data_IF_859507922210
#
_entry.id   IF_859507922210
#
_cell.length_a   1.000
_cell.length_b   1.000
_cell.length_c   1.000
_cell.angle_alpha   90.00
_cell.angle_beta   90.00
_cell.angle_gamma   90.00
#
_symmetry.space_group_name_H-M   'P 1'
#
loop_
_entity.id
_entity.type
_entity.pdbx_description
1 polymer ?
#
# COMPACT_ATOMS: atom_id res chain seq x y z
N UNK A 1 11.12 7.87 16.41
CA UNK A 1 12.05 7.38 17.29
C UNK A 1 13.06 7.62 18.09
N UNK A 2 13.18 9.09 17.83
CA UNK A 2 14.31 9.96 18.72
C UNK A 2 13.39 10.77 19.47
N UNK A 3 11.76 10.90 19.66
CA UNK A 3 11.01 11.83 20.92
C UNK A 3 10.67 10.85 21.63
N UNK A 4 11.24 11.53 22.70
CA UNK A 4 11.30 10.60 24.35
C UNK A 4 9.89 11.03 24.54
N UNK A 5 8.82 11.52 24.27
CA UNK A 5 7.37 11.21 24.63
C UNK A 5 6.98 10.13 24.07
N UNK A 6 7.14 10.16 22.83
CA UNK A 6 6.95 8.53 22.38
C UNK A 6 7.30 7.41 22.65
N UNK A 7 6.29 6.44 23.46
CA UNK A 7 6.62 5.55 24.44
C UNK A 7 6.76 4.33 23.35
N UNK A 8 5.39 3.95 22.37
CA UNK A 8 5.19 2.97 21.43
C UNK A 8 4.76 3.48 20.11
N UNK A 9 5.02 2.64 19.14
CA UNK A 9 4.20 2.88 17.90
C UNK A 9 3.08 1.94 17.78
N UNK A 10 2.13 2.60 17.36
CA UNK A 10 1.10 2.03 16.20
C UNK A 10 1.35 1.82 14.55
N UNK A 11 1.46 0.90 14.62
CA UNK A 11 1.38 0.95 12.50
C UNK A 11 0.11 0.48 11.88
N UNK A 12 -0.61 1.70 11.44
CA UNK A 12 -1.91 1.18 11.18
C UNK A 12 -1.31 0.72 9.20
N UNK A 13 -2.02 -0.28 8.95
CA UNK A 13 -1.51 -0.81 7.56
C UNK A 13 -2.94 -0.78 6.67
N UNK A 14 -3.08 -0.28 5.31
CA UNK A 14 -4.15 -0.03 4.72
C UNK A 14 -3.59 -0.01 3.51
N UNK A 15 -2.82 -1.05 2.75
CA UNK A 15 -1.70 -0.60 1.78
C UNK A 15 -1.83 -2.36 0.77
N UNK A 16 -2.08 -2.25 -0.27
CA UNK A 16 -1.75 -3.68 -1.15
C UNK A 16 0.03 -3.67 -1.60
N UNK A 17 0.38 -2.98 -1.04
CA UNK A 17 1.89 -2.89 -1.26
C UNK A 17 2.43 -2.01 -2.21
N UNK A 18 3.64 -2.21 -2.84
CA UNK A 18 4.22 -1.09 -3.91
C UNK A 18 6.40 -1.76 -3.87
N UNK A 19 6.88 -0.27 -4.20
CA UNK A 19 8.17 -0.73 -4.57
C UNK A 19 8.71 -1.19 -3.59
N UNK A 20 9.72 -2.46 -3.78
CA UNK A 20 10.45 -2.64 -2.85
C UNK A 20 11.38 -1.63 -2.06
N UNK A 21 12.05 -0.72 -2.49
CA UNK A 21 12.72 -0.12 -1.58
C UNK A 21 11.92 1.05 -0.42
N UNK A 22 11.07 1.84 -1.14
CA UNK A 22 10.69 2.36 0.32
C UNK A 22 9.82 1.48 1.11
N UNK A 23 9.23 0.24 0.70
CA UNK A 23 8.72 -0.65 1.14
C UNK A 23 9.92 -1.38 2.62
N UNK A 24 11.19 -1.58 2.41
CA UNK A 24 12.42 -1.53 3.05
C UNK A 24 12.62 -0.45 3.50
N UNK A 25 12.60 0.79 3.14
CA UNK A 25 13.18 1.40 4.23
C UNK A 25 12.39 2.25 5.17
N UNK A 26 10.84 2.13 5.14
CA UNK A 26 9.83 2.04 6.72
C UNK A 26 10.02 0.90 7.45
N UNK A 27 10.11 -1.08 6.66
CA UNK A 27 10.73 -1.71 7.37
C UNK A 27 11.96 -1.49 8.31
N UNK A 28 12.83 -0.96 7.88
CA UNK A 28 14.15 -0.83 8.75
C UNK A 28 13.94 0.50 9.59
N UNK A 29 12.91 1.22 9.75
CA UNK A 29 12.56 2.31 10.34
C UNK A 29 11.79 1.73 11.50
N UNK A 30 11.03 1.05 11.22
CA UNK A 30 10.15 -0.37 12.03
C UNK A 30 11.50 -0.85 13.33
N UNK A 31 12.33 -1.76 12.54
CA UNK A 31 13.31 -2.18 13.25
C UNK A 31 14.12 -1.09 14.31
N UNK A 32 14.72 -0.21 13.46
CA UNK A 32 15.41 1.44 14.05
C UNK A 32 14.55 1.42 15.85
N UNK A 33 12.97 1.92 15.53
CA UNK A 33 12.29 2.05 16.88
C UNK A 33 12.15 1.11 17.23
N UNK A 34 12.03 -0.30 17.11
CA UNK A 34 12.41 -1.42 18.00
C UNK A 34 13.90 -1.31 18.79
N UNK A 35 14.75 -1.24 18.07
CA UNK A 35 16.26 -1.41 18.93
C UNK A 35 16.56 -0.26 19.40
N UNK A 36 15.79 0.98 19.40
CA UNK A 36 15.37 2.19 20.33
C UNK A 36 14.89 1.82 21.93
N UNK A 37 14.56 0.47 21.69
CA UNK A 37 13.86 0.23 22.74
C UNK A 37 11.71 0.58 23.03
N UNK A 38 11.54 1.36 21.50
CA UNK A 38 10.56 1.48 21.96
C UNK A 38 9.46 0.47 21.03
N UNK A 39 7.92 0.02 21.68
CA UNK A 39 7.62 -1.32 20.94
C UNK A 39 6.89 -0.61 19.73
N UNK A 40 6.23 -1.55 18.35
CA UNK A 40 5.93 -1.61 17.71
C UNK A 40 4.53 -2.41 17.44
N UNK A 41 3.55 -2.16 17.05
CA UNK A 41 2.44 -3.11 16.71
C UNK A 41 1.97 -2.65 15.64
N UNK A 42 1.80 -3.50 14.63
CA UNK A 42 0.99 -3.61 13.71
C UNK A 42 -0.53 -3.78 13.92
N UNK A 43 -1.54 -2.73 13.27
CA UNK A 43 -2.70 -3.47 12.97
C UNK A 43 -3.15 -3.09 11.53
N UNK A 44 -3.18 -4.48 11.12
CA UNK A 44 -3.74 -4.02 9.37
C UNK A 44 -5.38 -3.88 8.97
N UNK A 45 -5.84 -2.75 8.47
CA UNK A 45 -7.17 -2.43 8.22
C UNK A 45 -7.25 -3.62 7.07
N UNK A 46 -7.59 -3.05 6.04
CA UNK A 46 -8.80 -3.65 5.08
C UNK A 46 -7.39 -4.88 4.12
N UNK A 47 -6.84 -3.98 3.80
CA UNK A 47 -5.38 -4.79 2.44
C UNK A 47 -3.62 -4.54 3.89
N UNK A 48 -2.82 -5.57 4.10
CA UNK A 48 -1.57 -5.26 3.97
C UNK A 48 -1.07 -6.15 3.59
N UNK A 49 -0.75 -6.28 1.98
CA UNK A 49 -0.24 -7.46 1.29
C UNK A 49 1.44 -6.78 0.81
N UNK A 50 1.47 -7.64 0.11
CA UNK A 50 3.15 -7.38 -0.47
C UNK A 50 3.69 -6.30 0.27
N UNK A 51 4.24 -4.76 -0.14
CA UNK A 51 4.72 -4.14 0.54
C UNK A 51 4.38 -3.72 1.92
N UNK A 52 2.98 -3.67 1.84
CA UNK A 52 2.08 -3.60 3.37
C UNK A 52 2.54 -4.78 4.02
N UNK A 53 2.54 -5.95 3.56
CA UNK A 53 3.18 -7.28 4.74
C UNK A 53 4.89 -6.80 4.94
N UNK A 54 5.49 -6.13 4.19
CA UNK A 54 6.75 -6.39 3.95
C UNK A 54 7.02 -5.21 5.18
N UNK A 55 6.45 -4.21 5.39
CA UNK A 55 6.76 -3.11 6.17
C UNK A 55 5.98 -3.64 7.59
N UNK A 56 4.99 -4.31 7.53
CA UNK A 56 4.81 -5.34 8.67
C UNK A 56 5.54 -6.23 9.68
N UNK A 57 6.28 -6.92 8.52
CA UNK A 57 6.81 -8.48 9.29
C UNK A 57 7.32 -8.27 10.73
N UNK A 58 8.44 -6.84 10.77
CA UNK A 58 9.06 -6.96 11.85
C UNK A 58 9.05 -6.17 13.10
N UNK A 59 7.44 -6.00 13.41
CA UNK A 59 6.51 -5.64 14.00
C UNK A 59 6.59 -6.74 15.16
N UNK A 60 6.69 -5.91 16.99
CA UNK A 60 6.70 -7.03 17.62
C UNK A 60 5.51 -8.15 17.87
N UNK A 61 4.33 -6.99 17.41
CA UNK A 61 3.10 -8.01 17.24
C UNK A 61 2.19 -7.39 15.88
N UNK A 62 1.31 -8.52 15.60
CA UNK A 62 0.85 -8.03 14.20
C UNK A 62 -0.72 -8.49 14.23
N UNK A 63 -1.69 -7.62 14.57
CA UNK A 63 -2.81 -7.67 14.51
C UNK A 63 -3.94 -7.53 13.34
N UNK A 64 -4.95 -8.43 12.87
CA UNK A 64 -5.82 -8.31 11.76
C UNK A 64 -7.06 -9.09 11.80
N UNK A 65 -7.92 -8.18 11.30
CA UNK A 65 -9.28 -8.65 11.11
C UNK A 65 -9.27 -10.13 10.67
N UNK A 66 -10.29 -10.25 10.76
CA UNK A 66 -10.30 -12.04 9.71
C UNK A 66 -10.60 -12.26 8.74
N UNK A 67 -11.14 -10.86 7.72
CA UNK A 67 -11.23 -10.89 6.61
C UNK A 67 -10.45 -9.69 6.00
N UNK A 68 -9.38 -9.18 6.42
CA UNK A 68 -8.49 -8.65 5.98
C UNK A 68 -7.36 -9.29 5.15
N UNK A 69 -7.10 -8.65 3.68
CA UNK A 69 -6.55 -9.61 2.83
C UNK A 69 -5.06 -9.06 3.33
N UNK A 70 -3.95 -10.13 3.55
CA UNK A 70 -3.15 -9.94 3.32
C UNK A 70 -1.98 -11.17 3.21
N UNK A 71 -0.40 -11.63 2.95
CA UNK A 71 0.45 -11.98 2.56
C UNK A 71 0.70 -11.65 0.99
N UNK A 72 0.60 -12.24 0.57
CA UNK A 72 0.83 -11.40 -1.20
C UNK A 72 2.54 -10.95 -1.27
N UNK A 73 3.00 -12.08 -0.50
CA UNK A 73 4.75 -12.21 -0.33
C UNK A 73 5.04 -12.46 -1.43
N UNK A 74 5.67 -11.81 -2.55
CA UNK A 74 6.19 -12.37 -3.38
C UNK A 74 6.48 -11.15 -4.18
N UNK A 75 7.29 -11.31 -5.46
CA UNK A 75 7.84 -10.28 -6.56
C UNK A 75 7.54 -10.05 -8.04
N UNK A 76 6.85 -9.19 -8.58
CA UNK A 76 6.79 -9.14 -9.78
C UNK A 76 6.91 -8.29 -10.87
N UNK A 77 7.46 -8.45 -12.33
CA UNK A 77 7.51 -7.25 -13.04
C UNK A 77 6.67 -7.32 -13.92
N UNK A 78 6.13 -6.63 -14.74
CA UNK A 78 5.28 -5.98 -15.76
C UNK A 78 5.95 -5.05 -16.33
N UNK A 79 6.31 -5.93 -17.74
CA UNK A 79 6.82 -4.87 -19.13
C UNK A 79 6.05 -5.48 -20.17
N UNK A 80 5.22 -3.76 -20.86
CA UNK A 80 4.78 -4.23 -21.72
C UNK A 80 5.62 -3.32 -22.98
N UNK A 81 5.23 -4.75 -24.33
CA UNK A 81 5.72 -4.48 -25.45
C UNK A 81 4.14 -4.84 -26.35
N UNK A 82 4.80 -4.08 -27.37
CA UNK A 82 3.81 -4.18 -28.41
C UNK A 82 4.41 -3.87 -29.99
N UNK A 83 5.59 -4.75 -30.12
CA UNK A 83 6.30 -4.38 -31.88
C UNK A 83 5.08 -4.99 -32.74
N UNK A 84 4.57 -6.30 -32.48
CA UNK A 84 3.43 -6.44 -33.71
C UNK A 84 2.23 -5.52 -33.72
N UNK A 85 1.50 -4.95 -32.42
CA UNK A 85 0.60 -4.23 -32.67
C UNK A 85 1.44 -3.10 -33.81
N UNK A 86 2.53 -2.45 -33.19
CA UNK A 86 3.10 -1.55 -34.29
C UNK A 86 3.21 -1.45 -35.36
N UNK A 87 3.19 -3.33 -35.34
CA UNK A 87 3.65 -3.51 -37.17
C UNK A 87 2.47 -3.47 -37.66
N UNK A 88 1.40 -4.05 -37.10
CA UNK A 88 0.14 -4.32 -37.91
C UNK A 88 -0.62 -2.86 -38.45
N UNK A 89 0.07 -1.64 -37.90
CA UNK A 89 -0.28 -0.27 -38.14
C UNK A 89 0.51 0.66 -38.82
N UNK A 90 1.36 -0.45 -39.55
CA UNK A 90 2.45 0.21 -40.81
C UNK A 90 3.71 0.66 -39.49
N UNK A 91 4.15 0.84 -38.42
CA UNK A 91 4.72 1.48 -37.36
C UNK A 91 6.23 0.38 -37.21
N UNK A 92 7.42 0.99 -37.49
CA UNK A 92 8.31 0.30 -37.25
C UNK A 92 9.55 0.72 -36.46
N UNK A 93 10.38 0.76 -35.65
CA UNK A 93 11.38 1.22 -34.84
C UNK A 93 12.76 0.74 -35.21
N UNK A 94 13.39 1.75 -35.67
CA UNK A 94 14.48 1.48 -36.07
C UNK A 94 15.33 2.37 -35.19
N UNK A 95 17.29 2.03 -35.36
CA UNK A 95 17.94 2.89 -34.53
C UNK A 95 19.28 2.03 -34.54
N UNK A 96 20.22 2.87 -34.39
CA UNK A 96 22.05 2.37 -34.07
C UNK A 96 22.06 2.45 -32.29
N UNK A 97 21.99 1.47 -31.70
CA UNK A 97 22.82 1.71 -30.40
C UNK A 97 24.35 0.85 -30.38
N UNK A 98 24.96 1.72 -29.41
CA UNK A 98 26.15 2.25 -28.83
C UNK A 98 26.45 0.78 -28.36
N UNK A 99 25.83 0.06 -27.26
CA UNK A 99 25.89 -1.25 -26.67
C UNK A 99 24.67 -2.07 -26.60
N UNK A 100 24.35 -3.47 -26.44
CA UNK A 100 23.72 -5.05 -26.41
C UNK A 100 22.77 -4.28 -25.37
N UNK A 101 22.45 -3.64 -24.48
CA UNK A 101 21.07 -2.89 -23.87
C UNK A 101 20.44 -1.66 -24.45
N UNK A 102 21.43 -1.31 -25.72
CA UNK A 102 20.65 -0.32 -26.32
C UNK A 102 18.92 -0.72 -26.82
N UNK A 103 18.03 0.22 -26.71
CA UNK A 103 16.47 -0.27 -26.44
C UNK A 103 16.07 -1.08 -25.80
N UNK A 104 17.09 -1.88 -24.59
CA UNK A 104 16.32 -2.64 -24.21
C UNK A 104 14.97 -2.33 -23.41
N UNK A 105 14.54 -0.86 -23.27
CA UNK A 105 13.39 -0.70 -22.46
C UNK A 105 12.18 -0.03 -23.89
N UNK A 106 12.80 -0.30 -24.91
CA UNK A 106 11.51 0.39 -26.04
C UNK A 106 10.42 -0.84 -26.34
N UNK A 107 9.61 0.10 -25.95
CA UNK A 107 8.23 -0.90 -26.16
C UNK A 107 7.82 -1.41 -27.72
N UNK A 108 8.54 -0.73 -28.51
CA UNK A 108 8.41 -1.48 -30.04
C UNK A 108 9.32 -2.08 -30.38
N UNK A 109 10.63 -2.55 -29.67
CA UNK A 109 11.21 -3.57 -29.93
C UNK A 109 10.62 -5.06 -28.93
N UNK A 110 11.37 -6.43 -29.55
CA UNK A 110 11.08 -7.14 -28.99
C UNK A 110 12.17 -7.44 -27.37
N UNK A 111 11.97 -8.04 -26.24
CA UNK A 111 12.77 -7.98 -24.84
C UNK A 111 13.76 -8.89 -25.50
N UNK A 112 15.22 -8.51 -25.12
CA UNK A 112 16.42 -9.19 -25.98
C UNK A 112 16.80 -9.94 -24.79
N UNK A 113 16.85 -11.26 -24.81
CA UNK A 113 17.67 -12.70 -23.79
C UNK A 113 18.78 -12.12 -22.77
N UNK A 114 19.39 -11.08 -22.93
CA UNK A 114 20.35 -10.57 -21.78
C UNK A 114 19.77 -9.44 -20.86
N UNK A 115 18.24 -8.42 -21.54
CA UNK A 115 18.19 -7.69 -20.81
C UNK A 115 16.92 -8.63 -19.72
N UNK A 116 16.47 -9.79 -20.53
CA UNK A 116 15.10 -11.23 -19.42
C UNK A 116 16.23 -11.55 -18.96
N UNK A 117 16.83 -12.25 -19.02
CA UNK A 117 17.69 -12.61 -17.50
C UNK A 117 18.29 -11.87 -16.35
N UNK A 118 18.61 -10.06 -16.97
CA UNK A 118 18.59 -9.23 -15.97
C UNK A 118 17.14 -9.20 -15.02
N UNK A 119 16.54 -8.80 -15.54
CA UNK A 119 14.78 -8.68 -15.03
C UNK A 119 14.67 -9.86 -14.53
N UNK A 120 14.51 -11.26 -15.01
CA UNK A 120 14.40 -12.19 -13.82
C UNK A 120 15.53 -12.45 -12.91
N UNK A 121 16.51 -12.37 -12.98
CA UNK A 121 17.68 -12.61 -11.80
C UNK A 121 17.28 -11.13 -10.55
N UNK A 122 16.60 -9.87 -11.02
CA UNK A 122 16.26 -8.81 -10.08
C UNK A 122 15.01 -9.46 -9.63
N UNK A 123 14.23 -10.39 -10.10
CA UNK A 123 13.08 -10.43 -9.76
C UNK A 123 12.83 -11.67 -8.43
N UNK A 124 14.11 -12.94 -9.19
CA UNK A 124 14.51 -13.70 -8.10
C UNK A 124 15.11 -13.19 -6.71
N UNK A 125 16.51 -12.78 -6.76
CA UNK A 125 17.23 -11.19 -5.99
C UNK A 125 16.01 -11.58 -4.75
N UNK A 126 15.21 -10.24 -5.57
CA UNK A 126 14.11 -9.64 -4.56
C UNK A 126 13.21 -10.67 -3.87
N UNK A 127 12.84 -11.50 -4.33
CA UNK A 127 12.25 -13.01 -3.80
C UNK A 127 12.54 -13.61 -2.70
N UNK A 128 13.74 -13.55 -3.26
CA UNK A 128 14.75 -14.47 -1.96
C UNK A 128 14.79 -13.56 -1.03
N UNK A 129 15.48 -12.75 -1.34
CA UNK A 129 15.26 -11.08 0.07
C UNK A 129 13.91 -11.45 0.56
N UNK A 130 12.75 -10.86 0.41
CA UNK A 130 11.40 -11.13 0.72
C UNK A 130 11.05 -12.11 1.70
N UNK A 131 11.50 -13.69 1.12
CA UNK A 131 11.27 -14.65 2.16
C UNK A 131 12.31 -14.33 3.55
N UNK A 132 13.37 -14.40 2.84
CA UNK A 132 14.89 -14.51 4.27
C UNK A 132 13.64 -13.97 5.50
N UNK A 133 14.03 -12.37 4.75
CA UNK A 133 13.44 -11.55 5.76
C UNK A 133 11.85 -11.65 6.76
N UNK A 134 10.76 -12.45 6.19
CA UNK A 134 9.79 -12.83 5.88
C UNK A 134 9.95 -14.08 7.64
N UNK A 135 10.73 -15.15 6.82
CA UNK A 135 11.53 -16.71 7.20
C UNK A 135 12.35 -15.69 8.49
N UNK A 136 13.17 -14.79 9.12
CA UNK A 136 13.82 -14.25 10.03
C UNK A 136 12.96 -13.46 11.07
N UNK A 137 12.09 -13.00 10.49
CA UNK A 137 11.14 -11.81 11.62
C UNK A 137 9.74 -13.05 11.48
N UNK A 138 9.04 -14.01 11.03
CA UNK A 138 8.43 -14.77 11.79
C UNK A 138 8.71 -16.03 12.93
N UNK A 139 10.38 -16.33 12.59
CA UNK A 139 10.78 -17.50 13.27
C UNK A 139 10.39 -18.65 12.82
N UNK A 140 9.95 -18.70 11.15
CA UNK A 140 9.67 -19.94 10.15
C UNK A 140 11.23 -20.39 9.38
N UNK A 141 11.32 -21.34 8.91
CA UNK A 141 12.14 -21.69 7.98
C UNK A 141 11.72 -21.42 6.69
N UNK A 142 12.98 -21.12 5.65
CA UNK A 142 12.34 -20.57 4.49
C UNK A 142 11.74 -21.42 3.83
N UNK A 143 11.77 -22.43 3.62
CA UNK A 143 10.37 -23.20 3.02
C UNK A 143 9.22 -23.27 3.47
N UNK A 144 9.19 -23.07 4.77
CA UNK A 144 8.01 -23.07 5.26
C UNK A 144 7.14 -21.75 4.96
N UNK A 145 7.82 -20.51 4.82
CA UNK A 145 7.66 -19.33 4.23
C UNK A 145 7.31 -19.60 2.92
N UNK A 146 8.22 -19.99 2.10
CA UNK A 146 7.87 -19.89 0.50
C UNK A 146 6.51 -21.23 0.17
N UNK A 147 6.51 -21.83 0.97
CA UNK A 147 5.13 -22.38 0.82
C UNK A 147 3.92 -22.05 1.12
N UNK A 148 3.95 -20.57 1.46
CA UNK A 148 2.90 -19.78 1.68
C UNK A 148 3.29 -18.66 1.42
N UNK A 149 4.17 -18.28 0.27
CA UNK A 149 4.55 -17.18 -0.75
C UNK A 149 4.21 -17.28 -2.26
N UNK A 150 4.77 -17.04 -2.91
CA UNK A 150 4.95 -17.03 -3.92
C UNK A 150 3.51 -16.25 -4.65
N UNK A 151 3.74 -14.56 -4.17
CA UNK A 151 2.28 -14.06 -4.32
C UNK A 151 0.94 -14.25 -4.16
N UNK A 152 0.96 -15.55 -3.09
CA UNK A 152 -0.07 -15.71 -2.76
C UNK A 152 -1.23 -14.97 -1.58
N UNK A 153 -2.51 -14.48 -1.67
CA UNK A 153 -2.96 -13.72 -0.49
C UNK A 153 -3.95 -14.44 0.22
N UNK A 154 -3.86 -14.10 1.53
CA UNK A 154 -4.34 -14.84 2.44
C UNK A 154 -5.53 -13.61 2.89
N UNK A 155 -6.93 -14.46 3.67
CA UNK A 155 -7.98 -13.90 4.99
C UNK A 155 -6.58 -13.55 6.15
N UNK A 156 -6.85 -12.43 6.98
CA UNK A 156 -6.42 -12.45 8.40
C UNK A 156 -6.25 -13.41 9.47
N UNK A 157 -7.88 -14.53 8.85
CA UNK A 157 -7.92 -15.79 10.09
C UNK A 157 -6.86 -16.99 9.23
N UNK A 158 -6.42 -17.02 7.82
CA UNK A 158 -5.59 -17.60 7.24
C UNK A 158 -4.28 -17.16 7.51
N UNK A 159 -4.12 -16.23 7.58
CA UNK A 159 -2.35 -15.87 7.74
C UNK A 159 -2.23 -15.82 9.59
N UNK A 160 -3.10 -15.67 10.12
CA UNK A 160 -2.58 -16.52 11.49
C UNK A 160 -2.44 -18.01 11.59
N UNK A 161 -3.42 -18.49 11.26
CA UNK A 161 -2.94 -20.21 11.12
C UNK A 161 -1.50 -20.52 10.39
N UNK A 162 -1.29 -19.67 9.78
CA UNK A 162 0.02 -19.78 8.83
C UNK A 162 1.01 -19.06 9.50
N UNK A 163 1.34 -18.47 10.38
CA UNK A 163 1.47 -17.68 11.48
C UNK A 163 2.36 -16.29 10.73
N UNK A 164 1.64 -15.83 10.03
CA UNK A 164 2.49 -14.33 9.13
C UNK A 164 1.60 -13.47 10.34
N UNK A 165 0.33 -13.69 10.71
CA UNK A 165 -0.13 -12.85 11.73
C UNK A 165 -0.44 -13.45 13.33
N UNK A 166 -0.19 -12.67 14.20
CA UNK A 166 -0.23 -12.78 15.50
C UNK A 166 -1.48 -12.96 16.33
N UNK A 167 -2.10 -11.76 16.05
CA UNK A 167 -3.74 -11.94 17.46
C UNK A 167 -4.87 -11.44 15.89
N UNK A 168 -6.17 -11.97 16.03
CA UNK A 168 -7.28 -11.12 15.59
C UNK A 168 -7.26 -10.17 16.39
N UNK A 169 -7.80 -9.20 15.75
CA UNK A 169 -8.03 -7.66 16.35
C UNK A 169 -7.97 -6.49 15.51
N UNK A 170 -8.78 -5.35 16.18
CA UNK A 170 -8.57 -3.93 15.79
C UNK A 170 -7.55 -2.83 15.79
N UNK A 171 -7.75 -2.02 15.73
CA UNK A 171 -6.55 -1.04 15.90
C UNK A 171 -6.57 -0.95 17.79
N UNK A 172 -7.55 -0.66 18.30
CA UNK A 172 -8.00 -0.60 19.85
C UNK A 172 -7.30 -2.04 20.32
N UNK A 173 -7.29 -3.30 19.81
CA UNK A 173 -6.48 -3.84 20.69
C UNK A 173 -4.94 -4.16 20.06
N UNK A 174 -4.67 -3.64 19.47
CA UNK A 174 -3.27 -3.10 18.87
C UNK A 174 -2.63 -2.00 19.56
N UNK A 175 -3.27 -0.41 20.09
CA UNK A 175 -3.05 0.27 20.91
C UNK A 175 -2.89 -0.46 22.69
N UNK A 176 -4.18 -1.37 22.31
CA UNK A 176 -3.83 -1.35 24.09
C UNK A 176 -2.67 -2.35 24.13
N UNK A 177 -2.28 -3.46 23.26
CA UNK A 177 -0.99 -4.50 23.50
C UNK A 177 0.05 -3.18 23.71
N UNK A 178 0.34 -2.20 22.23
CA UNK A 178 1.60 -1.21 21.91
C UNK A 178 1.31 -0.68 23.51
N UNK A 179 0.65 -0.08 24.49
CA UNK A 179 0.81 0.56 25.97
C UNK A 179 1.36 -0.38 26.89
N UNK A 180 0.72 -1.83 26.99
CA UNK A 180 1.01 -3.15 27.91
C UNK A 180 2.50 -3.09 27.51
N UNK A 181 3.02 -3.46 26.24
CA UNK A 181 4.61 -3.32 26.10
C UNK A 181 5.34 -2.15 26.82
N UNK A 182 4.64 -1.08 26.06
CA UNK A 182 5.18 0.22 26.76
C UNK A 182 5.27 0.25 28.47
N UNK A 183 4.29 -0.37 29.11
CA UNK A 183 4.40 -0.89 30.58
C UNK A 183 3.39 0.12 31.22
N UNK A 184 2.83 0.71 29.90
CA UNK A 184 1.80 1.96 30.36
C UNK A 184 0.69 1.38 31.30
N UNK A 185 0.41 2.54 32.23
CA UNK A 185 -1.25 2.03 33.13
C UNK A 185 -2.71 2.75 32.36
N UNK A 186 -3.23 2.20 32.67
CA UNK A 186 -4.93 2.14 31.81
C UNK A 186 -4.87 3.70 31.74
N UNK A 187 -5.50 4.47 30.89
CA UNK A 187 -5.59 5.68 30.89
C UNK A 187 -4.46 6.45 31.15
N UNK A 188 -3.23 6.30 31.30
CA UNK A 188 -2.12 7.05 32.00
C UNK A 188 -0.88 7.40 30.27
N UNK A 189 -1.53 7.35 29.43
CA UNK A 189 -1.19 7.68 28.15
C UNK A 189 -2.19 8.68 26.74
N UNK A 190 -1.74 9.27 25.98
CA UNK A 190 -2.33 9.97 24.71
C UNK A 190 -1.96 8.78 23.46
N UNK A 191 -2.82 8.90 22.77
CA UNK A 191 -2.93 8.49 21.30
C UNK A 191 -2.95 9.62 20.19
N UNK A 192 -1.99 10.06 19.86
CA UNK A 192 -1.63 10.87 19.00
C UNK A 192 -2.06 10.41 17.29
N UNK A 193 -1.97 10.85 16.57
CA UNK A 193 -2.79 10.03 15.40
C UNK A 193 -1.35 11.32 14.51
N UNK A 194 -0.65 10.20 13.99
CA UNK A 194 0.19 11.07 12.60
C UNK A 194 -0.31 10.70 11.55
N UNK A 195 -1.08 12.14 10.89
CA UNK A 195 -1.55 11.87 9.66
C UNK A 195 -0.21 13.09 8.92
N UNK A 196 -0.17 12.45 7.25
CA UNK A 196 0.48 13.46 6.72
C UNK A 196 -0.54 14.66 6.51
N UNK A 197 0.15 16.45 6.65
CA UNK A 197 -1.21 17.58 6.50
C UNK A 197 -1.35 17.34 5.31
N UNK A 198 -2.91 17.36 5.05
CA UNK A 198 -3.41 17.93 3.80
C UNK A 198 -2.45 18.74 3.48
N UNK A 199 -2.38 18.82 1.75
CA UNK A 199 -1.78 20.40 1.19
C UNK A 199 -2.76 21.35 1.58
N UNK A 200 -2.16 22.72 0.88
CA UNK A 200 -4.14 23.77 1.33
C UNK A 200 -4.71 23.57 0.44
N UNK A 201 -4.67 23.06 -0.65
CA UNK A 201 -5.77 23.01 -1.47
C UNK A 201 -6.76 22.04 -0.91
N UNK A 202 -6.36 20.98 -0.37
CA UNK A 202 -6.97 19.87 0.22
C UNK A 202 -7.60 20.33 1.61
N UNK A 203 -6.72 20.89 2.35
CA UNK A 203 -7.48 21.48 3.32
C UNK A 203 -8.54 22.80 2.91
N UNK A 204 -8.77 23.37 1.94
CA UNK A 204 -9.36 24.06 1.14
C UNK A 204 -10.71 23.10 1.29
N UNK A 205 -11.11 22.30 0.35
CA UNK A 205 -11.43 21.26 -0.36
C UNK A 205 -12.48 20.94 1.05
N UNK A 206 -11.77 20.12 2.30
CA UNK A 206 -12.19 19.81 3.31
C UNK A 206 -12.84 21.07 4.13
N UNK A 207 -12.03 22.01 4.15
CA UNK A 207 -13.06 23.44 4.75
C UNK A 207 -14.02 23.51 3.80
N UNK A 208 -14.28 23.26 2.82
CA UNK A 208 -16.11 23.69 1.79
C UNK A 208 -16.59 22.52 2.17
N UNK A 209 -16.35 21.67 2.26
CA UNK A 209 -16.88 20.63 2.44
C UNK A 209 -18.06 20.45 3.75
N UNK A 210 -17.13 20.74 4.77
CA UNK A 210 -17.44 20.85 6.19
C UNK A 210 -18.08 22.49 6.25
N UNK A 211 -18.18 23.33 5.80
CA UNK A 211 -19.12 24.34 5.53
C UNK A 211 -20.15 24.65 5.10
N UNK A 212 -21.60 24.33 5.79
CA UNK A 212 -23.03 24.25 4.99
C UNK A 212 -23.67 25.26 4.18
N UNK A 213 -22.96 26.46 4.69
CA UNK A 213 -23.18 27.22 3.97
C UNK A 213 -22.82 27.17 2.55
N UNK A 214 -21.84 26.36 2.46
CA UNK A 214 -21.01 26.54 0.64
C UNK A 214 -21.52 24.92 0.11
N UNK A 215 -21.90 23.99 1.16
CA UNK A 215 -23.39 23.26 0.17
C UNK A 215 -24.10 23.35 -0.40
N UNK A 216 -25.04 24.68 -0.15
CA UNK A 216 -25.70 25.52 -0.95
C UNK A 216 -25.33 25.95 -1.98
N UNK A 217 -24.29 27.08 -2.27
CA UNK A 217 -23.32 26.94 -3.23
C UNK A 217 -23.20 26.35 -4.06
N UNK A 218 -22.44 25.12 -3.94
CA UNK A 218 -21.79 23.78 -4.21
C UNK A 218 -22.83 23.77 -5.12
N UNK A 219 -24.07 23.24 -4.59
CA UNK A 219 -25.41 22.70 -5.44
C UNK A 219 -26.28 23.49 -6.28
N UNK A 220 -26.09 25.18 -5.99
CA UNK A 220 -26.38 26.07 -6.89
C UNK A 220 -25.53 26.16 -8.05
N UNK A 221 -23.80 26.22 -7.91
CA UNK A 221 -23.59 26.15 -9.02
C UNK A 221 -23.06 24.82 -9.76
N UNK A 222 -23.43 23.83 -9.30
CA UNK A 222 -23.37 22.22 -10.15
C UNK A 222 -23.80 22.42 -11.59
N UNK A 223 -25.36 23.07 -11.90
CA UNK A 223 -25.31 23.41 -13.85
C UNK A 223 -24.17 23.87 -14.13
N UNK A 224 -23.37 24.81 -13.98
CA UNK A 224 -22.60 26.13 -14.05
C UNK A 224 -21.40 24.94 -14.44
N UNK A 225 -21.06 24.14 -13.96
CA UNK A 225 -20.20 23.11 -13.97
C UNK A 225 -20.36 22.16 -15.51
N UNK A 226 -21.28 22.33 -15.39
CA UNK A 226 -21.98 21.56 -16.71
C UNK A 226 -20.82 21.67 -18.08
N UNK A 227 -20.02 22.53 -18.16
CA UNK A 227 -19.05 22.67 -19.23
C UNK A 227 -17.85 21.49 -19.23
N UNK A 228 -17.66 21.45 -17.73
CA UNK A 228 -16.82 20.43 -17.31
C UNK A 228 -16.46 18.85 -17.48
N UNK A 229 -18.37 18.37 -17.60
CA UNK A 229 -18.53 17.19 -17.84
C UNK A 229 -18.38 16.81 -19.39
N UNK A 230 -18.22 17.82 -20.78
CA UNK A 230 -17.76 17.44 -21.85
C UNK A 230 -16.24 16.48 -21.68
N UNK A 231 -15.44 16.93 -20.68
CA UNK A 231 -14.51 16.28 -20.80
C UNK A 231 -14.35 15.01 -20.04
N UNK A 232 -13.51 13.55 -20.81
CA UNK A 232 -13.11 12.37 -19.98
C UNK A 232 -13.18 12.77 -18.42
N UNK A 233 -11.96 13.40 -17.89
CA UNK A 233 -12.02 13.52 -16.30
C UNK A 233 -13.09 14.39 -15.90
N UNK A 234 -13.72 15.38 -16.53
CA UNK A 234 -14.89 15.65 -15.92
C UNK A 234 -15.85 15.11 -15.74
N UNK A 235 -16.42 14.42 -16.75
CA UNK A 235 -17.45 13.38 -16.10
C UNK A 235 -17.04 12.37 -15.69
N UNK A 236 -15.55 11.77 -14.81
CA UNK A 236 -15.07 10.78 -13.80
C UNK A 236 -15.49 11.59 -12.60
N UNK A 237 -15.01 12.88 -12.55
CA UNK A 237 -15.42 13.81 -11.49
C UNK A 237 -16.52 13.85 -10.59
N UNK A 238 -17.60 13.97 -11.75
CA UNK A 238 -18.29 14.26 -11.82
C UNK A 238 -19.12 12.92 -11.03
N UNK A 239 -19.07 11.92 -11.53
CA UNK A 239 -20.03 10.56 -11.14
C UNK A 239 -19.27 10.42 -9.94
N UNK A 240 -17.58 10.69 -9.35
CA UNK A 240 -17.59 10.27 -8.48
C UNK A 240 -17.95 11.19 -7.19
N UNK A 241 -18.33 12.54 -7.53
CA UNK A 241 -19.16 13.72 -6.56
C UNK A 241 -20.20 12.79 -6.13
N UNK A 242 -21.00 12.94 -7.23
CA UNK A 242 -22.93 12.68 -6.91
C UNK A 242 -22.63 10.99 -6.61
N UNK A 243 -21.59 10.28 -6.52
CA UNK A 243 -21.02 9.08 -5.41
C UNK A 243 -21.18 9.44 -3.95
N UNK A 244 -20.27 10.40 -4.09
CA UNK A 244 -19.92 10.87 -2.23
C UNK A 244 -21.29 11.46 -1.99
N UNK A 245 -22.21 12.23 -2.73
CA UNK A 245 -23.10 12.61 -2.36
C UNK A 245 -24.51 11.91 -1.67
N UNK A 246 -24.19 10.63 -2.66
CA UNK A 246 -25.92 9.79 -2.23
C UNK A 246 -24.97 9.17 -0.91
N UNK A 247 -24.25 8.85 -0.48
CA UNK A 247 -23.88 8.22 0.33
C UNK A 247 -24.41 8.84 1.80
N UNK A 248 -24.99 10.04 2.25
CA UNK A 248 -25.52 10.58 3.02
C UNK A 248 -25.20 10.42 4.46
N UNK A 249 -25.46 10.79 5.74
CA UNK A 249 -24.92 11.05 6.94
C UNK A 249 -24.83 9.39 7.30
N UNK A 250 -24.66 8.35 6.55
CA UNK A 250 -24.13 7.18 7.32
C UNK A 250 -22.85 6.82 7.31
N UNK A 251 -21.77 6.43 8.33
CA UNK A 251 -20.81 5.93 8.56
C UNK A 251 -20.40 5.49 7.43
N UNK A 252 -19.38 5.42 6.92
CA UNK A 252 -18.97 4.51 5.53
C UNK A 252 -17.67 3.47 5.88
N UNK A 253 -18.52 2.35 5.93
CA UNK A 253 -17.68 1.09 6.63
C UNK A 253 -16.62 0.84 5.92
N UNK A 254 -16.87 0.97 4.66
CA UNK A 254 -15.43 0.66 3.44
C UNK A 254 -15.73 1.13 2.23
N UNK A 255 -15.22 2.33 1.20
CA UNK A 255 -15.33 2.02 0.18
C UNK A 255 -13.78 1.82 -0.62
N UNK A 256 -14.21 1.32 -1.61
CA UNK A 256 -12.67 0.79 -2.70
C UNK A 256 -13.22 1.35 -4.04
N UNK A 257 -12.40 2.16 -4.11
CA UNK A 257 -12.38 3.15 -5.51
C UNK A 257 -10.84 2.58 -5.76
N UNK A 258 -11.40 1.85 -7.50
CA UNK A 258 -10.35 1.86 -8.29
C UNK A 258 -9.99 3.05 -8.98
N UNK A 259 -9.03 3.70 -8.92
CA UNK A 259 -8.54 4.81 -9.75
C UNK A 259 -7.91 3.79 -11.33
N UNK A 260 -8.18 2.99 -11.34
CA UNK A 260 -7.58 2.41 -12.99
C UNK A 260 -8.46 3.10 -14.15
N UNK A 261 -8.06 4.32 -14.57
CA UNK A 261 -8.31 4.29 -16.15
C UNK A 261 -7.20 3.27 -17.36
N UNK A 262 -8.30 3.13 -17.33
CA UNK A 262 -7.71 2.74 -18.85
C UNK A 262 -7.97 3.51 -20.29
#
# INVERSE_FOLDING_TARGET
REDDDVKALVLRVDSPGGGVFPSEQIRREVELTKAAGKPVVVSMANVAASGGYWISMNADRIYADESTITGSIGIFGLMIRAPRALEKIGVRSDGVTTTPWGGAFDISRPLQEPAKQVIQSIIDHGYAQFIGKVSKARGQTYAQIDANARGRVWSGAQAKEKGLVDAMGGISDAVADAAARAKLGKGAFDVEYIETPLSPFEQFLENLSRNSATQGLVRNFAPALGFINQTALGRQVSHDLLWLNRQGSKPVNAVAHCFCAF
#
